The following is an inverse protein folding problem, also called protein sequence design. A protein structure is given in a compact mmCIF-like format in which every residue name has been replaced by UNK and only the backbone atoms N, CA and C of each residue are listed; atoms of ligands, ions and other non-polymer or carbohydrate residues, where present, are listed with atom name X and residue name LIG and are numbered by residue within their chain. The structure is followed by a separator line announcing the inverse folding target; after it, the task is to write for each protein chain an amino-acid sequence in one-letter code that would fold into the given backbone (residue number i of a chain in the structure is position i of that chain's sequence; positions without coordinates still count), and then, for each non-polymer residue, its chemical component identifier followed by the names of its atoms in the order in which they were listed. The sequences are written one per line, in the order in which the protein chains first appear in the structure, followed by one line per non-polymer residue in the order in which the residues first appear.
data_IF_533197789602
#
_entry.id   IF_533197789602
#
_cell.length_a   1.000
_cell.length_b   1.000
_cell.length_c   1.000
_cell.angle_alpha   90.00
_cell.angle_beta   90.00
_cell.angle_gamma   90.00
#
_symmetry.space_group_name_H-M   'P 1'
#
loop_
_entity.id
_entity.type
_entity.pdbx_description
1 polymer ?
#
# COMPACT_ATOMS: atom_id res chain seq x y z
N UNK A 1 9.72 -1.45 10.28
CA UNK A 1 8.62 -2.21 9.72
C UNK A 1 7.21 -2.12 10.75
N UNK A 2 7.32 -2.59 12.54
CA UNK A 2 6.21 -2.70 13.34
C UNK A 2 6.21 -1.44 14.11
N UNK A 3 7.22 -0.55 13.56
CA UNK A 3 6.33 1.10 14.15
C UNK A 3 5.78 1.69 13.11
N UNK A 4 6.04 1.46 12.12
CA UNK A 4 5.19 1.68 10.97
C UNK A 4 3.46 1.39 10.69
N UNK A 5 3.45 0.21 11.37
CA UNK A 5 2.30 -0.43 11.75
C UNK A 5 1.26 0.08 12.29
N UNK A 6 2.34 -0.18 13.87
CA UNK A 6 1.42 0.53 14.98
C UNK A 6 0.68 2.08 14.74
N UNK A 7 1.77 2.84 13.79
CA UNK A 7 0.81 3.98 13.59
C UNK A 7 -0.47 4.15 12.52
N UNK A 8 0.03 3.25 11.38
CA UNK A 8 -1.18 3.03 10.91
C UNK A 8 -2.58 2.35 11.74
N UNK A 9 -2.50 1.56 12.52
CA UNK A 9 -3.40 0.91 13.17
C UNK A 9 -3.89 1.95 14.16
N UNK A 10 -3.08 2.75 14.72
CA UNK A 10 -3.62 4.15 15.17
C UNK A 10 -4.98 4.96 14.54
N UNK A 11 -4.04 5.71 13.48
CA UNK A 11 -4.12 6.97 12.51
C UNK A 11 -5.10 6.41 11.43
N UNK A 12 -5.36 5.33 11.04
CA UNK A 12 -5.81 4.67 9.53
C UNK A 12 -7.12 4.75 10.27
N UNK A 13 -7.73 4.47 11.43
CA UNK A 13 -9.15 4.79 11.45
C UNK A 13 -9.91 5.92 11.59
N UNK A 14 -8.89 7.29 11.46
CA UNK A 14 -9.46 8.72 11.64
C UNK A 14 -9.33 9.43 10.45
N UNK A 15 -7.80 8.94 9.28
CA UNK A 15 -7.87 9.46 8.05
C UNK A 15 -8.38 8.57 6.92
N UNK A 16 -8.41 7.06 7.11
CA UNK A 16 -8.68 6.78 6.34
C UNK A 16 -7.88 6.06 4.77
N UNK A 17 -6.70 6.40 4.91
CA UNK A 17 -5.46 6.27 4.08
C UNK A 17 -5.47 4.75 3.81
N UNK A 18 -5.35 3.47 4.58
CA UNK A 18 -5.56 2.32 4.17
C UNK A 18 -6.29 1.30 3.95
N UNK A 19 -6.21 1.17 2.68
CA UNK A 19 -7.83 -0.06 2.95
C UNK A 19 -7.27 -1.31 3.23
N UNK A 20 -5.89 -1.77 3.29
CA UNK A 20 -5.83 -3.24 3.44
C UNK A 20 -4.43 -2.71 3.88
N UNK A 21 -3.60 -3.83 5.34
CA UNK A 21 -1.91 -4.03 5.42
C UNK A 21 -2.16 -5.77 4.96
N UNK A 22 -1.42 -5.49 4.07
CA UNK A 22 -0.83 -7.34 3.98
C UNK A 22 -0.38 -7.92 4.71
N UNK A 23 -0.88 -9.39 4.60
CA UNK A 23 -0.61 -10.19 5.84
C UNK A 23 0.69 -11.15 5.39
N UNK A 24 1.71 -10.94 4.58
CA UNK A 24 2.69 -11.52 3.82
C UNK A 24 3.94 -10.46 4.36
N UNK A 25 3.97 -9.51 5.10
CA UNK A 25 4.78 -8.53 5.52
C UNK A 25 6.00 -9.05 6.04
N UNK A 26 5.95 -10.47 7.33
CA UNK A 26 6.49 -11.20 7.83
C UNK A 26 7.57 -11.96 7.09
N UNK A 27 7.22 -12.12 5.67
CA UNK A 27 7.60 -13.31 4.94
C UNK A 27 9.04 -11.64 3.95
N UNK A 28 7.80 -10.64 3.80
CA UNK A 28 8.63 -9.53 2.89
C UNK A 28 10.17 -9.32 3.89
N UNK A 29 9.90 -9.15 4.83
CA UNK A 29 10.91 -9.08 6.36
C UNK A 29 11.92 -9.70 6.05
N UNK A 30 11.91 -11.33 6.26
CA UNK A 30 12.46 -12.07 6.41
C UNK A 30 13.47 -12.06 5.16
N UNK A 31 12.91 -11.91 3.74
CA UNK A 31 13.71 -11.80 2.43
C UNK A 31 14.80 -10.59 2.42
N UNK A 32 14.04 -8.92 3.01
CA UNK A 32 15.27 -8.18 3.24
C UNK A 32 15.99 -8.06 4.43
N UNK A 33 16.04 -9.07 5.65
CA UNK A 33 17.02 -9.75 6.39
C UNK A 33 17.95 -10.80 5.54
N UNK A 34 17.51 -11.46 4.89
CA UNK A 34 18.20 -12.35 4.26
C UNK A 34 19.91 -11.83 3.31
N UNK A 35 18.49 -10.73 2.32
CA UNK A 35 19.70 -9.87 1.52
C UNK A 35 21.00 -8.95 2.64
N UNK A 36 20.69 -8.20 3.52
CA UNK A 36 21.73 -8.03 4.47
C UNK A 36 22.90 -9.29 4.71
N UNK A 37 22.13 -10.30 5.16
CA UNK A 37 22.85 -11.58 5.90
C UNK A 37 23.81 -11.91 4.34
N UNK A 38 23.56 -12.20 3.29
CA UNK A 38 23.68 -12.58 2.30
C UNK A 38 24.55 -11.43 1.18
N UNK A 39 24.93 -10.59 1.97
CA UNK A 39 25.35 -8.83 1.57
C UNK A 39 24.99 -9.03 0.23
N UNK A 40 23.95 -8.92 0.04
CA UNK A 40 23.14 -8.76 -1.80
C UNK A 40 22.08 -7.53 -1.67
N UNK A 41 22.22 -6.83 -0.22
CA UNK A 41 21.54 -5.97 0.16
C UNK A 41 21.27 -4.52 -0.62
N UNK A 42 20.10 -3.68 -1.42
CA UNK A 42 20.59 -2.81 -2.04
C UNK A 42 19.89 -1.47 -1.78
N UNK A 43 19.97 -0.42 -2.17
CA UNK A 43 19.35 0.55 -0.99
C UNK A 43 18.11 1.21 -0.72
N UNK A 44 17.04 0.03 -1.27
CA UNK A 44 15.32 0.22 -1.17
C UNK A 44 15.50 -0.87 -0.03
N UNK A 45 16.88 -2.18 0.23
CA UNK A 45 16.04 -3.27 1.01
C UNK A 45 15.70 -2.72 2.49
N UNK A 46 14.77 -3.40 2.84
CA UNK A 46 13.99 -3.37 3.70
C UNK A 46 13.33 -1.68 4.22
N UNK A 47 13.30 -1.03 3.19
CA UNK A 47 12.39 0.45 3.17
C UNK A 47 10.59 -0.07 3.60
N UNK A 48 9.91 0.40 4.07
CA UNK A 48 8.51 0.44 4.15
C UNK A 48 8.26 1.48 2.79
N UNK A 49 7.11 0.60 2.15
CA UNK A 49 6.21 1.65 0.80
C UNK A 49 4.87 0.96 1.06
N UNK A 50 3.89 1.81 0.71
CA UNK A 50 3.03 1.72 0.67
C UNK A 50 2.29 1.49 -0.87
N UNK A 51 0.83 1.24 -1.33
CA UNK A 51 0.96 0.51 -3.03
C UNK A 51 -0.68 1.73 -3.23
N UNK A 52 -0.43 2.68 -4.19
CA UNK A 52 -2.00 2.93 -4.45
C UNK A 52 -2.78 1.52 -4.98
N UNK A 53 -4.00 1.36 -4.70
CA UNK A 53 -4.66 0.33 -4.69
C UNK A 53 -5.18 0.11 -6.55
N UNK A 54 -4.59 0.67 -7.27
CA UNK A 54 -4.72 0.69 -9.09
C UNK A 54 -3.21 -0.04 -9.43
N UNK A 55 -2.02 -0.37 -8.56
CA UNK A 55 -1.23 -0.72 -8.79
C UNK A 55 -0.93 -2.56 -8.31
N UNK A 56 -0.77 -3.26 -9.50
CA UNK A 56 -0.69 -5.02 -9.64
C UNK A 56 0.39 -5.41 -8.52
N UNK A 57 -0.06 -6.12 -7.44
CA UNK A 57 0.87 -6.89 -6.37
C UNK A 57 0.22 -8.23 -6.70
N UNK A 58 0.70 -9.27 -7.01
CA UNK A 58 0.73 -10.46 -7.38
C UNK A 58 0.26 -11.24 -5.90
N UNK A 59 -1.36 -12.12 -6.16
CA UNK A 59 -1.79 -12.67 -4.64
C UNK A 59 -2.84 -11.94 -4.03
N UNK A 60 -2.26 -10.31 -3.96
CA UNK A 60 -2.84 -9.08 -3.33
C UNK A 60 -4.20 -8.72 -4.11
N UNK A 61 -5.49 -8.20 -3.21
CA UNK A 61 -6.14 -7.39 -3.95
C UNK A 61 -5.77 -6.04 -4.46
N UNK A 62 -6.38 -5.82 -5.94
CA UNK A 62 -6.04 -4.66 -6.02
C UNK A 62 -7.63 -4.29 -6.80
N UNK A 63 -8.15 -3.22 -5.88
CA UNK A 63 -9.69 -3.08 -5.94
C UNK A 63 -9.85 -1.61 -6.59
N UNK A 64 -9.18 -0.81 -7.12
CA UNK A 64 -8.73 0.69 -7.58
C UNK A 64 -9.83 1.84 -7.01
N UNK A 65 -9.84 1.31 -5.64
CA UNK A 65 -11.23 2.11 -5.15
C UNK A 65 -12.24 1.96 -5.15
N UNK A 66 -13.03 0.61 -6.18
CA UNK A 66 -14.42 0.37 -6.46
C UNK A 66 -14.59 -0.80 -5.96
N UNK A 67 -15.82 -1.38 -6.01
CA UNK A 67 -16.59 -1.88 -5.39
C UNK A 67 -16.72 -2.94 -6.13
N UNK A 68 -16.50 -2.82 -7.55
CA UNK A 68 -16.45 -3.66 -8.78
C UNK A 68 -15.28 -4.61 -8.66
N UNK A 69 -14.04 -4.07 -7.92
CA UNK A 69 -12.79 -4.62 -7.89
C UNK A 69 -12.46 -5.41 -6.43
N UNK A 70 -13.65 -5.26 -5.62
CA UNK A 70 -13.38 -6.00 -4.62
C UNK A 70 -13.24 -7.01 -3.73
N UNK A 71 -13.30 -7.94 -5.00
CA UNK A 71 -12.64 -9.26 -4.77
C UNK A 71 -11.91 -9.92 -5.90
N UNK A 72 -11.08 -9.00 -6.42
CA UNK A 72 -10.45 -8.90 -7.69
C UNK A 72 -8.70 -9.31 -6.58
N UNK A 73 -7.99 -10.31 -7.21
CA UNK A 73 -6.69 -10.75 -6.91
C UNK A 73 -5.75 -10.77 -8.03
N UNK A 74 -4.93 -9.76 -7.90
CA UNK A 74 -3.97 -9.43 -9.18
C UNK A 74 -3.05 -10.86 -9.80
N UNK A 75 -3.26 -11.28 -11.17
CA UNK A 75 -2.71 -12.67 -11.51
C UNK A 75 -1.06 -12.20 -11.38
N UNK A 76 -0.25 -10.69 -11.83
CA UNK A 76 0.40 -10.84 -11.82
C UNK A 76 1.33 -9.46 -11.01
N UNK A 77 2.29 -9.13 -11.13
CA UNK A 77 3.02 -7.86 -10.19
C UNK A 77 2.96 -6.67 -11.90
N UNK A 78 2.53 -5.22 -11.67
CA UNK A 78 2.88 -4.62 -11.47
C UNK A 78 4.39 -4.13 -12.15
N UNK A 79 4.83 -3.47 -13.36
CA UNK A 79 6.30 -3.08 -13.72
C UNK A 79 6.82 -2.61 -12.82
N UNK A 80 6.30 -1.46 -11.91
CA UNK A 80 7.21 -1.00 -10.80
C UNK A 80 7.03 -2.01 -9.51
N UNK A 81 6.16 -2.57 -9.07
CA UNK A 81 5.99 -3.65 -7.99
C UNK A 81 7.22 -4.61 -8.38
N UNK A 82 7.36 -5.21 -9.34
CA UNK A 82 8.31 -5.75 -10.06
C UNK A 82 10.23 -5.32 -9.59
N UNK A 83 10.17 -3.91 -9.92
CA UNK A 83 11.10 -3.44 -9.93
C UNK A 83 11.55 -3.32 -8.15
N UNK A 84 10.63 -2.64 -7.76
CA UNK A 84 10.79 -2.65 -5.99
C UNK A 84 10.90 -3.63 -5.27
N UNK A 85 10.26 -4.75 -5.48
CA UNK A 85 10.39 -6.24 -5.06
C UNK A 85 11.61 -6.40 -5.30
N UNK A 86 12.79 -6.49 -6.51
CA UNK A 86 13.69 -6.93 -6.47
C UNK A 86 14.86 -6.10 -5.96
N UNK A 87 14.12 -4.94 -5.51
CA UNK A 87 15.64 -4.47 -4.62
C UNK A 87 15.11 -4.53 -3.05
N UNK A 88 14.15 -5.50 -2.77
CA UNK A 88 13.46 -5.46 -1.44
C UNK A 88 13.13 -4.98 -0.28
N UNK A 89 12.07 -4.10 -0.64
CA UNK A 89 11.49 -3.14 -0.14
C UNK A 89 10.35 -4.12 0.59
N UNK A 90 9.38 -3.49 1.67
CA UNK A 90 8.32 -4.43 2.52
C UNK A 90 7.42 -3.86 2.03
N UNK A 91 6.56 -4.07 1.26
CA UNK A 91 5.09 -3.35 1.02
C UNK A 91 4.41 -3.71 1.93
N UNK A 92 4.19 -2.62 3.12
CA UNK A 92 3.19 -2.29 4.31
C UNK A 92 1.53 -3.32 3.46
N UNK A 93 0.90 -2.40 2.71
CA UNK A 93 -0.67 -2.40 2.29
C UNK A 93 -0.78 -1.61 0.95
N UNK A 94 -1.96 -1.25 0.62
CA UNK A 94 -2.84 -0.84 -0.41
C UNK A 94 -3.25 0.56 -0.04
N UNK A 95 -3.16 1.53 -0.30
CA UNK A 95 -4.07 3.08 0.07
C UNK A 95 -5.01 3.03 -0.79
N UNK A 96 -5.85 3.83 -0.09
CA UNK A 96 -7.13 4.55 -0.63
C UNK A 96 -6.61 5.73 -1.88
N UNK A 97 -8.02 6.13 -2.58
CA UNK A 97 -7.81 6.56 -4.00
C UNK A 97 -8.95 6.99 -4.71
N UNK A 98 -9.09 7.74 -4.98
CA UNK A 98 -10.40 7.81 -5.86
C UNK A 98 -10.71 6.48 -6.76
N UNK A 99 -12.00 6.36 -6.94
CA UNK A 99 -11.99 5.26 -7.89
C UNK A 99 -11.87 4.79 -9.15
N UNK A 100 -11.20 4.25 -9.83
CA UNK A 100 -10.75 4.32 -11.19
C UNK A 100 -9.39 4.92 -11.40
N UNK A 101 -9.06 6.12 -10.32
CA UNK A 101 -8.18 7.16 -10.30
C UNK A 101 -8.79 8.51 -10.92
N UNK A 102 -10.39 8.03 -11.03
CA UNK A 102 -10.98 9.74 -11.76
C UNK A 102 -11.91 10.79 -10.58
N UNK A 103 -10.47 10.97 -9.91
CA UNK A 103 -10.55 12.36 -9.40
C UNK A 103 -9.95 13.05 -8.53
N UNK A 104 -10.07 14.11 -7.40
CA UNK A 104 -8.45 14.97 -6.91
C UNK A 104 -8.52 15.42 -5.89
N UNK A 105 -9.93 14.57 -5.02
CA UNK A 105 -9.49 14.45 -3.53
C UNK A 105 -9.87 13.62 -2.90
N UNK A 106 -9.89 11.76 -3.36
CA UNK A 106 -10.42 10.78 -2.93
C UNK A 106 -11.74 10.37 -2.45
N UNK A 107 -12.56 11.70 -2.33
CA UNK A 107 -13.99 11.41 -1.57
C UNK A 107 -14.56 10.53 -2.63
N UNK A 108 -14.90 10.24 -4.07
CA UNK A 108 -15.15 9.23 -4.75
C UNK A 108 -15.19 7.61 -4.25
N UNK A 109 -14.35 7.28 -3.61
CA UNK A 109 -13.96 6.17 -3.47
C UNK A 109 -14.96 5.46 -2.28
N UNK A 110 -15.56 4.48 -3.02
CA UNK A 110 -16.15 2.90 -2.38
C UNK A 110 -16.22 2.86 -1.08
N UNK A 111 -14.90 2.77 -0.25
CA UNK A 111 -14.19 2.42 0.65
C UNK A 111 -14.52 3.56 1.63
N UNK A 112 -14.70 4.92 1.28
CA UNK A 112 -15.21 6.04 2.10
C UNK A 112 -13.76 6.78 1.97
N UNK A 113 -13.96 8.43 2.28
CA UNK A 113 -12.89 9.33 2.21
C UNK A 113 -11.98 9.23 2.84
N UNK A 114 -10.32 9.41 2.23
CA UNK A 114 -9.13 10.12 3.05
C UNK A 114 -8.87 11.32 3.34
N UNK A 115 -8.86 11.54 4.49
CA UNK A 115 -8.96 12.89 5.11
C UNK A 115 -7.20 13.49 4.68
N UNK A 116 -7.29 14.95 5.01
CA UNK A 116 -6.22 15.34 4.89
C UNK A 116 -5.29 15.20 6.61
N UNK A 117 -4.11 14.65 6.52
CA UNK A 117 -3.53 14.88 7.95
C UNK A 117 -3.27 16.03 8.28
N UNK A 118 -2.91 16.79 8.01
CA UNK A 118 -2.57 18.18 8.86
C UNK A 118 -4.00 18.70 9.17
N UNK A 119 -5.24 18.77 8.12
CA UNK A 119 -6.13 19.32 8.41
C UNK A 119 -7.85 18.37 8.26
N UNK A 120 -8.38 17.66 9.39
CA UNK A 120 -9.31 16.86 9.06
C UNK A 120 -10.77 17.17 7.99
N UNK A 121 -10.99 18.66 8.32
CA UNK A 121 -11.52 19.54 7.40
C UNK A 121 -11.83 19.37 5.89
N UNK A 122 -10.18 19.13 5.68
CA UNK A 122 -9.72 19.43 4.19
C UNK A 122 -9.65 17.78 3.31
N UNK A 123 -9.55 17.84 1.95
CA UNK A 123 -8.85 16.95 1.33
C UNK A 123 -8.03 16.74 1.30
N UNK A 124 -7.82 15.77 0.68
CA UNK A 124 -6.08 15.29 0.75
C UNK A 124 -5.57 15.25 -0.66
N UNK A 125 -6.44 15.66 -1.51
CA UNK A 125 -5.83 14.98 -3.10
C UNK A 125 -6.45 13.92 -3.89
N UNK A 126 -6.36 13.87 -5.00
CA UNK A 126 -6.49 12.50 -5.44
C UNK A 126 -5.69 12.02 -6.77
#
# INVERSE_FOLDING_TARGET
VNSYLEIIKEKNKEINAFLEIYNDIDEQVKKAEEMFKNNTATLMTGIPVALKDNMLFEGHTVSAGSKILENYKATYDSGVVKQLKSQGVVFLGRTNMDEFAMGSSTETSAYGNTKNPLDYSRVPGG
#
